data_IF_098674824267
#
_entry.id   IF_098674824267
#
_cell.length_a   1.000
_cell.length_b   1.000
_cell.length_c   1.000
_cell.angle_alpha   90.00
_cell.angle_beta   90.00
_cell.angle_gamma   90.00
#
_symmetry.space_group_name_H-M   'P 1'
#
loop_
_entity.id
_entity.type
_entity.pdbx_description
1 polymer ?
#
# COMPACT_ATOMS: atom_id res chain seq x y z
N UNK A 1 1.23 4.22 1.60
CA UNK A 1 0.56 5.30 0.76
C UNK A 1 -1.38 4.44 1.60
N UNK A 2 -1.75 3.62 1.12
CA UNK A 2 -2.88 2.61 1.51
C UNK A 2 -3.76 2.95 2.63
N UNK A 3 -2.96 2.59 4.12
CA UNK A 3 -2.79 2.74 5.05
C UNK A 3 -4.27 4.06 5.50
N UNK A 4 -5.56 3.78 5.73
CA UNK A 4 -6.56 4.33 5.88
C UNK A 4 -6.70 5.34 4.66
N UNK A 5 -6.28 4.77 3.84
CA UNK A 5 -6.78 5.81 2.37
C UNK A 5 -7.31 5.06 1.22
N UNK A 6 -8.34 5.69 0.45
CA UNK A 6 -8.76 5.03 -0.43
C UNK A 6 -8.12 4.58 -1.94
N UNK A 7 -8.04 3.37 -2.07
CA UNK A 7 -7.22 3.28 -3.54
C UNK A 7 -7.34 4.14 -4.52
N UNK A 8 -8.37 4.66 -4.70
CA UNK A 8 -9.05 6.14 -5.88
C UNK A 8 -7.97 7.18 -5.38
N UNK A 9 -7.94 7.54 -4.26
CA UNK A 9 -6.85 8.79 -4.01
C UNK A 9 -5.22 8.70 -3.84
N UNK A 10 -5.04 6.75 -3.85
CA UNK A 10 -3.65 7.05 -3.73
C UNK A 10 -2.94 6.81 -5.22
N UNK A 11 -3.46 5.74 -6.05
CA UNK A 11 -3.39 6.09 -7.25
C UNK A 11 -2.50 6.84 -8.20
N UNK A 12 -2.95 8.34 -8.36
CA UNK A 12 -2.32 9.25 -8.90
C UNK A 12 -1.03 9.51 -8.42
N UNK A 13 -0.69 9.41 -6.90
CA UNK A 13 -0.12 9.91 -5.86
C UNK A 13 0.48 8.99 -5.83
N UNK A 14 0.67 7.74 -5.93
CA UNK A 14 1.50 6.78 -6.02
C UNK A 14 2.49 6.57 -6.88
N UNK A 15 1.59 6.89 -8.57
CA UNK A 15 2.41 6.79 -9.87
C UNK A 15 3.23 8.21 -9.64
N UNK A 16 2.81 9.60 -9.73
CA UNK A 16 3.97 10.62 -9.23
C UNK A 16 4.89 10.58 -8.16
N UNK A 17 4.75 9.79 -7.34
CA UNK A 17 5.84 9.17 -6.27
C UNK A 17 7.01 8.38 -6.78
N UNK A 18 6.37 7.40 -7.41
CA UNK A 18 7.06 6.18 -8.18
C UNK A 18 8.31 7.37 -9.42
N UNK A 19 7.70 7.78 -10.03
CA UNK A 19 8.44 8.71 -11.32
C UNK A 19 9.55 9.52 -10.57
N UNK A 20 8.93 10.00 -9.61
CA UNK A 20 9.80 11.20 -8.33
C UNK A 20 10.98 10.08 -8.09
N UNK A 21 10.64 9.17 -7.23
CA UNK A 21 11.69 8.40 -6.97
C UNK A 21 11.37 7.07 -7.16
N UNK A 22 11.89 6.21 -7.96
CA UNK A 22 11.83 4.88 -8.65
C UNK A 22 12.68 4.21 -7.66
N UNK A 23 13.63 4.39 -6.67
CA UNK A 23 13.99 3.62 -6.03
C UNK A 23 14.43 4.29 -4.54
N UNK A 24 14.50 2.86 -3.32
CA UNK A 24 14.77 3.83 -2.12
C UNK A 24 15.56 4.85 -1.98
N UNK A 25 16.56 4.45 -2.40
CA UNK A 25 18.43 5.44 -2.35
C UNK A 25 17.69 6.69 -3.08
N UNK A 26 17.20 7.12 -3.84
CA UNK A 26 16.57 8.10 -4.36
C UNK A 26 15.79 8.83 -3.05
N UNK A 27 14.86 8.20 -2.84
CA UNK A 27 13.93 8.93 -1.54
C UNK A 27 14.58 8.77 -0.24
N UNK A 28 15.83 8.03 -0.19
CA UNK A 28 16.21 8.37 1.04
C UNK A 28 17.40 9.62 0.53
N UNK A 29 17.96 10.15 -0.72
CA UNK A 29 18.37 11.09 -0.66
C UNK A 29 17.84 12.40 -0.64
N UNK A 30 16.26 12.73 -1.12
CA UNK A 30 15.32 13.37 -1.15
C UNK A 30 15.35 14.39 0.11
N UNK A 31 15.44 16.10 0.35
CA UNK A 31 15.00 16.76 0.90
C UNK A 31 13.74 16.14 1.27
N UNK A 32 13.70 16.33 2.98
CA UNK A 32 12.48 15.76 3.37
C UNK A 32 11.37 16.98 3.09
N UNK A 33 11.72 18.52 2.84
CA UNK A 33 10.22 18.98 2.69
C UNK A 33 9.96 18.70 1.27
N UNK A 34 10.55 18.39 0.28
CA UNK A 34 10.00 17.77 -1.12
C UNK A 34 9.06 16.17 -0.48
N UNK A 35 9.63 15.23 0.41
CA UNK A 35 9.02 14.34 0.81
C UNK A 35 7.58 14.89 1.63
N UNK A 36 7.52 16.13 2.12
CA UNK A 36 6.38 16.16 3.06
C UNK A 36 5.23 16.55 1.78
N UNK A 37 5.96 17.65 0.77
CA UNK A 37 4.90 18.52 -0.08
C UNK A 37 4.61 17.40 -1.28
N UNK A 38 4.77 16.31 -1.29
CA UNK A 38 4.77 14.77 -2.32
C UNK A 38 3.44 14.61 -1.62
N UNK A 39 3.79 14.10 -0.30
CA UNK A 39 2.80 13.79 0.63
C UNK A 39 1.54 14.41 1.05
N UNK A 40 1.50 15.45 0.75
CA UNK A 40 0.43 16.54 1.17
C UNK A 40 -0.88 16.13 0.47
N UNK A 41 -2.01 16.19 1.13
CA UNK A 41 -3.64 15.33 1.35
C UNK A 41 -4.01 14.24 1.24
N UNK A 42 -2.57 13.25 1.13
CA UNK A 42 -2.96 11.91 1.29
C UNK A 42 -3.37 11.93 3.04
N UNK A 43 -3.14 12.55 3.89
CA UNK A 43 -3.40 12.50 5.24
C UNK A 43 -2.38 11.86 6.28
N UNK A 44 -2.54 11.47 7.34
CA UNK A 44 -1.42 11.12 8.22
C UNK A 44 0.34 11.62 7.58
N UNK A 45 0.60 12.51 8.09
CA UNK A 45 1.56 12.95 7.26
C UNK A 45 3.17 12.43 7.58
N UNK A 46 3.00 11.82 9.27
CA UNK A 46 3.66 10.81 9.72
C UNK A 46 4.38 9.63 9.05
N UNK A 47 3.16 9.12 8.37
CA UNK A 47 3.70 8.04 7.15
C UNK A 47 4.83 8.15 5.60
N UNK A 48 4.71 9.50 5.62
CA UNK A 48 5.52 9.92 4.64
C UNK A 48 6.78 10.67 4.96
N UNK A 49 6.43 10.63 6.23
CA UNK A 49 8.05 10.97 6.96
C UNK A 49 9.00 9.55 7.61
N UNK A 50 8.17 8.96 7.85
CA UNK A 50 8.35 7.68 8.12
C UNK A 50 9.10 6.99 7.54
N UNK A 51 8.10 6.46 5.81
CA UNK A 51 8.60 6.00 4.64
C UNK A 51 10.25 6.66 4.60
N UNK A 52 9.73 7.71 4.84
CA UNK A 52 11.53 8.17 4.28
C UNK A 52 12.42 7.57 5.25
N UNK A 53 12.02 8.07 6.51
CA UNK A 53 13.62 7.46 7.21
C UNK A 53 13.66 5.99 7.06
N UNK A 54 12.68 5.08 6.71
CA UNK A 54 12.88 3.40 6.20
C UNK A 54 13.54 3.83 5.31
N UNK A 55 13.04 4.14 4.01
CA UNK A 55 14.61 4.52 3.19
C UNK A 55 15.86 4.93 3.47
N UNK A 56 15.77 5.83 4.11
CA UNK A 56 17.24 6.38 4.24
C UNK A 56 17.59 5.06 5.29
N UNK A 57 17.24 4.46 6.32
CA UNK A 57 17.71 3.07 7.07
C UNK A 57 18.17 2.17 5.85
N UNK A 58 17.11 1.50 5.27
CA UNK A 58 17.85 0.52 3.79
C UNK A 58 19.02 1.04 3.22
N UNK A 59 19.20 2.27 2.61
CA UNK A 59 19.95 3.22 1.79
C UNK A 59 21.46 3.23 2.51
N UNK A 60 21.75 3.07 4.19
CA UNK A 60 22.60 3.49 5.12
C UNK A 60 22.91 1.93 5.60
N UNK A 61 22.03 1.01 6.25
CA UNK A 61 22.05 -0.01 6.45
C UNK A 61 21.80 -1.57 5.83
N UNK A 62 21.08 -0.91 5.14
CA UNK A 62 20.39 -2.75 4.28
C UNK A 62 18.93 -2.80 4.11
N UNK A 63 18.98 -4.21 3.87
CA UNK A 63 17.42 -4.13 4.04
C UNK A 63 17.62 -5.13 5.39
N UNK A 64 16.71 -5.25 6.59
CA UNK A 64 16.91 -5.78 7.57
C UNK A 64 16.40 -7.12 7.66
N UNK A 65 16.76 -8.22 7.90
CA UNK A 65 15.58 -9.33 8.17
C UNK A 65 14.70 -9.38 8.76
N UNK A 66 13.84 -8.79 9.23
CA UNK A 66 12.69 -7.87 10.25
C UNK A 66 12.19 -6.98 9.91
N UNK A 67 11.35 -7.00 9.02
CA UNK A 67 10.85 -5.74 8.20
C UNK A 67 9.97 -4.98 9.48
N UNK A 68 9.67 -5.35 10.22
CA UNK A 68 9.34 -4.71 11.36
C UNK A 68 9.88 -3.56 12.18
N UNK A 69 11.14 -3.70 12.03
CA UNK A 69 12.26 -3.05 12.74
C UNK A 69 12.38 -1.36 11.89
N UNK A 70 11.64 -1.29 10.64
CA UNK A 70 11.38 -0.52 9.63
C UNK A 70 10.30 1.06 9.94
N UNK A 71 10.92 2.30 10.06
CA UNK A 71 10.35 3.51 10.66
C UNK A 71 9.06 3.28 10.17
N UNK A 72 7.78 2.70 11.24
CA UNK A 72 6.20 2.75 10.31
C UNK A 72 5.52 1.30 9.98
N UNK A 73 7.00 0.68 9.72
CA UNK A 73 6.20 -0.83 9.54
C UNK A 73 6.08 -1.53 10.44
N UNK A 74 4.50 -1.49 10.14
CA UNK A 74 4.02 -2.82 11.74
C UNK A 74 3.74 -4.07 11.06
N UNK A 75 3.63 -5.05 12.08
CA UNK A 75 3.35 -6.55 11.35
C UNK A 75 2.58 -6.47 10.47
N UNK A 76 0.96 -6.06 10.00
CA UNK A 76 0.35 -6.12 8.58
C UNK A 76 1.35 -5.63 7.58
N UNK A 77 2.06 -4.66 7.56
CA UNK A 77 2.82 -3.99 6.24
C UNK A 77 4.29 -4.88 6.35
N UNK A 78 4.54 -5.34 7.01
CA UNK A 78 6.19 -6.15 7.17
C UNK A 78 5.21 -7.74 6.18
N UNK A 79 4.11 -8.29 6.68
CA UNK A 79 3.33 -9.21 6.28
C UNK A 79 3.24 -9.32 4.71
N UNK A 80 2.75 -7.93 4.29
CA UNK A 80 1.94 -7.71 3.00
C UNK A 80 3.26 -8.13 2.02
N UNK A 81 4.48 -6.36 2.76
CA UNK A 81 5.19 -6.32 1.92
C UNK A 81 6.32 -8.15 1.70
N UNK A 82 6.42 -8.66 2.64
CA UNK A 82 6.51 -10.42 2.56
C UNK A 82 6.05 -10.91 1.99
N UNK A 83 4.75 -11.09 1.73
CA UNK A 83 3.59 -11.49 1.01
C UNK A 83 3.62 -11.45 -0.81
N UNK A 84 3.20 -10.40 -0.81
CA UNK A 84 3.56 -9.84 -2.22
C UNK A 84 4.78 -9.22 -3.11
N UNK A 85 5.95 -8.53 -2.46
CA UNK A 85 6.84 -8.78 -2.97
C UNK A 85 8.12 -9.54 -2.46
N UNK A 86 7.78 -10.48 -1.63
CA UNK A 86 9.52 -11.31 -1.04
C UNK A 86 8.88 -12.33 -1.40
N UNK A 87 7.62 -12.96 -1.69
CA UNK A 87 7.40 -14.32 -2.09
C UNK A 87 6.87 -15.21 -0.97
N UNK A 88 6.81 -14.27 0.67
CA UNK A 88 7.25 -15.17 1.83
C UNK A 88 5.98 -15.91 2.26
N UNK A 89 5.65 -17.32 2.86
CA UNK A 89 4.62 -17.67 2.76
C UNK A 89 4.06 -17.28 4.32
N UNK A 90 3.49 -16.21 4.12
CA UNK A 90 2.75 -15.15 5.60
C UNK A 90 1.76 -14.19 5.05
N UNK A 91 0.67 -14.46 5.51
CA UNK A 91 -0.76 -14.20 5.38
C UNK A 91 -0.64 -12.48 6.21
N UNK A 92 -1.38 -11.70 5.09
CA UNK A 92 -1.17 -9.79 5.52
C UNK A 92 -2.70 -10.32 5.99
N UNK A 93 -3.00 -9.91 7.31
CA UNK A 93 -4.24 -9.68 8.13
C UNK A 93 -4.61 -8.17 8.15
N UNK A 94 -5.59 -7.63 7.78
CA UNK A 94 -5.91 -6.78 8.19
C UNK A 94 -7.58 -6.21 8.25
N UNK A 95 -8.17 -5.67 8.44
CA UNK A 95 -9.76 -5.54 9.31
C UNK A 95 -10.78 -6.79 7.83
N UNK A 96 -10.08 -6.22 6.98
CA UNK A 96 -10.76 -6.58 5.73
C UNK A 96 -10.69 -8.34 5.52
N UNK A 97 -9.42 -8.89 5.61
CA UNK A 97 -9.13 -10.31 5.70
C UNK A 97 -9.73 -10.69 6.83
N UNK A 98 -9.42 -10.01 8.04
CA UNK A 98 -9.79 -10.90 9.54
C UNK A 98 -11.48 -10.83 9.49
N UNK A 99 -12.35 -9.81 9.09
CA UNK A 99 -13.56 -9.98 8.78
C UNK A 99 -14.12 -11.01 8.02
N UNK A 100 -13.54 -11.21 6.66
CA UNK A 100 -14.00 -12.29 5.86
C UNK A 100 -13.82 -13.71 6.86
N UNK A 101 -12.38 -14.19 7.58
CA UNK A 101 -12.30 -14.95 8.65
C UNK A 101 -13.65 -15.55 9.32
N UNK A 102 -13.95 -14.18 9.85
CA UNK A 102 -14.75 -14.23 11.01
C UNK A 102 -16.34 -14.59 10.65
N UNK A 103 -16.57 -14.03 9.87
CA UNK A 103 -18.27 -14.30 9.29
C UNK A 103 -18.15 -16.20 8.00
N UNK A 104 -17.10 -16.08 7.49
CA UNK A 104 -17.04 -17.43 6.59
C UNK A 104 -16.71 -18.75 7.86
N UNK A 105 -15.67 -18.43 9.08
CA UNK A 105 -15.52 -19.03 9.90
C UNK A 105 -14.40 -20.09 9.20
N UNK A 106 -13.47 -19.60 7.97
CA UNK A 106 -12.66 -20.52 7.57
C UNK A 106 -11.21 -20.05 7.85
N UNK A 107 -10.25 -20.75 7.63
CA UNK A 107 -8.71 -20.17 7.62
C UNK A 107 -8.09 -20.28 6.52
N UNK A 108 -7.05 -19.49 5.99
CA UNK A 108 -6.89 -19.25 4.63
C UNK A 108 -5.85 -19.14 4.46
N UNK A 109 -4.64 -19.87 3.82
CA UNK A 109 -3.56 -20.08 3.02
C UNK A 109 -3.00 -18.77 3.14
N UNK A 110 -1.65 -18.41 3.08
CA UNK A 110 -1.37 -16.88 2.60
C UNK A 110 -1.40 -16.75 0.77
N UNK A 111 -1.32 -17.93 0.37
CA UNK A 111 -1.69 -17.95 -0.86
C UNK A 111 -2.81 -17.53 -1.63
N UNK A 112 -4.17 -17.01 -0.94
CA UNK A 112 -4.80 -16.59 -1.01
C UNK A 112 -5.07 -15.24 -0.54
N UNK A 113 -3.96 -14.91 0.20
CA UNK A 113 -4.00 -13.05 0.09
C UNK A 113 -4.89 -11.99 -0.47
N UNK A 114 -4.08 -12.08 -1.78
CA UNK A 114 -4.48 -11.27 -3.02
C UNK A 114 -6.35 -11.04 -2.86
N UNK A 115 -6.67 -12.67 -3.01
CA UNK A 115 -8.36 -13.15 -3.16
C UNK A 115 -9.01 -12.52 -1.87
N UNK A 116 -8.52 -12.50 -0.92
CA UNK A 116 -8.96 -12.31 0.39
C UNK A 116 -9.20 -10.63 0.77
N UNK A 117 -8.23 -9.91 0.24
CA UNK A 117 -8.38 -8.48 -0.24
C UNK A 117 -9.29 -8.10 -1.00
N UNK A 118 -9.51 -8.61 -2.00
CA UNK A 118 -10.39 -8.19 -3.06
C UNK A 118 -11.85 -8.73 -2.61
N UNK A 119 -11.63 -9.72 -2.06
CA UNK A 119 -12.89 -10.52 -1.40
C UNK A 119 -13.33 -9.07 -0.35
N UNK A 120 -12.38 -9.19 0.61
CA UNK A 120 -12.74 -8.37 1.82
C UNK A 120 -13.30 -6.45 1.39
N UNK A 121 -12.99 -6.30 0.08
CA UNK A 121 -13.00 -4.46 -0.55
C UNK A 121 -14.99 -4.71 -1.41
N UNK A 122 -14.74 -6.10 -1.58
CA UNK A 122 -16.10 -5.56 -2.91
C UNK A 122 -17.35 -6.59 -2.37
N UNK A 123 -16.87 -7.90 -2.08
CA UNK A 123 -17.89 -8.93 -1.18
C UNK A 123 -18.21 -8.62 0.36
N UNK A 124 -17.34 -8.97 1.35
CA UNK A 124 -17.58 -9.16 2.36
C UNK A 124 -17.53 -7.44 3.19
N UNK A 125 -18.41 -6.34 2.73
CA UNK A 125 -18.19 -5.35 3.24
C UNK A 125 -18.38 -4.95 4.22
N UNK A 126 -18.03 -3.76 5.35
CA UNK A 126 -18.33 -3.93 6.78
C UNK A 126 -20.35 -4.02 6.81
N UNK A 127 -20.74 -3.26 6.36
CA UNK A 127 -22.27 -3.16 5.95
C UNK A 127 -23.11 -3.96 5.52
N UNK A 128 -22.79 -4.14 4.40
CA UNK A 128 -23.78 -4.63 3.52
C UNK A 128 -22.87 -6.28 3.02
N UNK A 129 -22.63 -6.97 4.03
CA UNK A 129 -22.11 -8.59 3.81
C UNK A 129 -22.70 -9.23 2.65
N UNK A 130 -22.10 -9.32 1.97
CA UNK A 130 -22.43 -10.43 0.53
C UNK A 130 -21.52 -11.62 0.43
N UNK A 131 -20.67 -11.89 1.89
CA UNK A 131 -20.02 -13.43 2.28
C UNK A 131 -20.73 -14.20 2.79
N UNK A 132 -22.12 -13.86 3.17
CA UNK A 132 -23.13 -14.86 3.81
C UNK A 132 -23.48 -15.58 3.32
N UNK A 133 -23.35 -15.27 1.68
CA UNK A 133 -24.26 -16.35 0.76
C UNK A 133 -23.51 -17.79 0.61
N UNK A 134 -24.06 -18.43 0.58
CA UNK A 134 -23.63 -19.91 0.87
C UNK A 134 -22.50 -19.71 -0.47
N UNK A 135 -21.82 -19.75 -1.53
CA UNK A 135 -21.34 -19.70 -2.59
C UNK A 135 -19.74 -19.49 -1.86
N UNK A 136 -19.44 -18.89 -1.13
CA UNK A 136 -17.97 -18.46 -0.33
C UNK A 136 -17.43 -19.68 0.57
N UNK A 137 -18.72 -20.21 1.14
CA UNK A 137 -18.55 -21.02 2.21
C UNK A 137 -18.12 -22.49 1.48
N UNK A 138 -18.74 -22.76 -0.02
CA UNK A 138 -19.14 -23.75 -0.52
C UNK A 138 -17.57 -23.97 -1.59
N UNK A 139 -17.44 -22.57 -2.03
CA UNK A 139 -16.05 -21.68 -2.87
C UNK A 139 -14.83 -22.14 -1.75
N UNK A 140 -14.60 -22.03 -0.62
CA UNK A 140 -13.49 -22.08 0.22
C UNK A 140 -13.52 -23.33 0.32
N UNK A 141 -14.35 -24.46 0.89
CA UNK A 141 -14.33 -25.97 0.48
C UNK A 141 -13.79 -26.47 -0.67
N UNK A 142 -14.00 -25.53 -1.75
CA UNK A 142 -14.07 -26.42 -3.23
C UNK A 142 -12.45 -26.42 -3.86
N UNK A 143 -12.12 -25.68 -3.66
CA UNK A 143 -10.53 -25.27 -4.43
C UNK A 143 -9.33 -25.88 -3.50
N UNK A 144 -8.53 -26.52 -4.25
CA UNK A 144 -7.20 -27.03 -4.12
C UNK A 144 -6.60 -26.07 -5.08
N UNK A 145 -5.65 -25.03 -4.15
CA UNK A 145 -4.82 -23.82 -4.63
C UNK A 145 -3.87 -24.30 -5.54
N UNK A 146 -4.09 -25.18 -6.34
CA UNK A 146 -3.05 -25.45 -7.67
C UNK A 146 -4.01 -24.53 -9.12
N UNK A 147 -3.24 -23.36 -9.38
CA UNK A 147 -2.90 -23.22 -10.64
C UNK A 147 -3.70 -21.69 -11.14
N UNK A 148 -3.60 -20.54 -10.06
CA UNK A 148 -3.91 -19.32 -10.72
C UNK A 148 -2.31 -18.18 -10.28
N UNK A 149 -1.32 -18.65 -10.39
CA UNK A 149 -0.29 -17.92 -10.25
C UNK A 149 0.73 -18.30 -11.42
N UNK A 150 0.46 -17.92 -12.77
CA UNK A 150 1.94 -18.25 -13.35
C UNK A 150 2.99 -18.06 -13.41
N UNK A 151 4.06 -18.75 -13.05
CA UNK A 151 5.64 -18.71 -12.67
C UNK A 151 6.42 -17.43 -13.76
N UNK A 152 6.29 -16.33 -13.04
CA UNK A 152 7.17 -15.84 -13.64
C UNK A 152 8.80 -16.02 -13.24
N UNK A 153 9.88 -16.06 -14.15
CA UNK A 153 11.03 -16.44 -13.56
C UNK A 153 11.27 -14.97 -12.47
N UNK A 154 11.87 -14.83 -11.42
CA UNK A 154 12.27 -14.21 -10.82
C UNK A 154 13.55 -13.69 -11.58
N UNK A 155 13.59 -12.10 -11.25
CA UNK A 155 14.52 -11.34 -11.50
C UNK A 155 15.55 -11.90 -10.43
N UNK A 156 16.58 -12.39 -10.80
CA UNK A 156 17.95 -12.31 -10.02
C UNK A 156 18.30 -11.17 -9.42
N UNK A 157 18.31 -11.04 -7.78
CA UNK A 157 18.80 -9.69 -6.90
C UNK A 157 20.24 -9.89 -6.98
N UNK A 158 21.09 -9.75 -8.07
CA UNK A 158 22.51 -10.12 -7.37
C UNK A 158 23.16 -9.16 -5.93
N UNK A 159 24.20 -9.55 -4.83
CA UNK A 159 24.26 -8.71 -4.20
C UNK A 159 26.04 -7.83 -5.00
N UNK A 160 25.97 -6.64 -4.92
CA UNK A 160 27.14 -5.83 -5.41
C UNK A 160 28.10 -5.57 -3.97
N UNK A 161 28.92 -6.19 -3.42
CA UNK A 161 29.92 -6.23 -2.75
C UNK A 161 30.36 -4.63 -3.01
N UNK A 162 31.31 -3.70 -2.34
CA UNK A 162 32.25 -3.25 -2.29
C UNK A 162 32.35 -1.72 -2.44
N UNK A 163 32.60 -0.93 -1.61
CA UNK A 163 33.17 0.29 -1.43
C UNK A 163 33.53 1.42 -2.45
N UNK A 164 33.71 2.70 -1.91
CA UNK A 164 34.59 3.65 -2.29
C UNK A 164 33.83 5.15 -2.24
N UNK A 165 34.92 5.55 -1.02
CA UNK A 165 34.54 7.00 -0.30
C UNK A 165 35.35 7.97 -1.57
N UNK A 166 34.82 9.24 -1.13
CA UNK A 166 35.59 10.17 -1.90
C UNK A 166 34.75 11.66 -1.47
N UNK A 167 35.36 12.41 -0.29
CA UNK A 167 35.45 13.93 -0.69
C UNK A 167 34.36 15.08 -1.05
N UNK A 168 34.44 15.54 -0.01
CA UNK A 168 33.42 17.17 0.28
C UNK A 168 34.09 17.99 -1.05
N UNK A 169 33.00 18.73 -1.40
CA UNK A 169 32.95 20.01 -1.78
C UNK A 169 32.08 21.88 -0.91
N UNK A 170 33.16 22.46 -1.00
CA UNK A 170 32.16 23.49 -0.12
C UNK A 170 31.07 24.25 -0.44
N UNK A 171 30.31 24.55 0.80
CA UNK A 171 28.98 25.41 0.79
C UNK A 171 29.73 26.65 0.25
N UNK A 172 28.70 27.35 -0.56
CA UNK A 172 28.67 28.70 -0.84
C UNK A 172 28.23 29.58 0.46
N UNK A 173 28.29 30.80 1.48
CA UNK A 173 27.84 31.91 2.15
C UNK A 173 27.05 32.70 1.21
N UNK A 174 25.71 32.96 1.92
CA UNK A 174 25.04 33.90 2.09
C UNK A 174 23.40 34.38 1.38
N UNK A 175 22.72 35.03 2.29
CA UNK A 175 21.57 35.99 1.77
C UNK A 175 20.38 35.85 3.16
N UNK A 176 19.80 36.72 3.50
CA UNK A 176 18.52 36.46 4.42
C UNK A 176 17.48 36.02 3.81
N UNK A 177 16.67 35.05 4.19
CA UNK A 177 15.68 34.63 3.53
C UNK A 177 14.39 35.84 3.80
N UNK A 178 13.47 36.68 2.74
CA UNK A 178 12.83 37.16 3.54
C UNK A 178 11.13 36.18 4.36
N UNK A 179 10.61 37.14 5.57
CA UNK A 179 9.52 36.40 6.15
C UNK A 179 8.41 36.14 4.78
N UNK A 180 7.53 35.06 5.32
CA UNK A 180 6.69 35.27 4.29
C UNK A 180 5.18 36.02 5.62
N UNK A 181 4.17 36.55 4.82
CA UNK A 181 3.14 37.38 5.42
C UNK A 181 2.03 36.12 5.67
N UNK A 182 1.47 36.65 7.13
CA UNK A 182 0.04 36.38 7.68
C UNK A 182 -1.16 35.89 6.44
N UNK A 183 -1.29 34.40 6.73
CA UNK A 183 -2.13 34.13 5.83
C UNK A 183 -3.61 34.69 6.31
N UNK A 184 -4.75 35.29 5.18
CA UNK A 184 -6.25 35.61 5.82
C UNK A 184 -6.82 34.41 5.91
N UNK A 185 -8.24 34.41 6.68
CA UNK A 185 -8.54 33.36 7.20
C UNK A 185 -9.83 32.87 6.38
N UNK A 186 -10.19 31.95 5.86
CA UNK A 186 -11.06 30.99 4.66
C UNK A 186 -11.82 30.51 5.76
N UNK A 187 -13.19 31.19 5.92
CA UNK A 187 -14.18 30.62 6.58
C UNK A 187 -14.84 29.38 6.10
N UNK A 188 -16.00 28.55 7.04
CA UNK A 188 -15.94 27.19 7.04
C UNK A 188 -17.40 27.08 5.70
N UNK A 189 -16.73 26.00 4.73
CA UNK A 189 -17.41 25.49 3.62
C UNK A 189 -17.50 24.10 4.11
N UNK A 190 -18.39 23.20 5.01
CA UNK A 190 -19.20 21.92 4.39
C UNK A 190 -20.29 22.23 4.77
N UNK A 191 -20.63 21.72 3.60
CA UNK A 191 -22.03 21.02 3.72
C UNK A 191 -21.95 20.06 3.67
N UNK A 192 -23.19 19.14 4.16
CA UNK A 192 -23.37 17.54 4.34
C UNK A 192 -24.45 17.70 3.12
N UNK A 193 -24.15 16.14 2.98
CA UNK A 193 -25.29 15.29 1.89
C UNK A 193 -24.63 14.87 0.60
N UNK A 194 -24.72 13.14 0.21
CA UNK A 194 -24.68 12.91 -0.82
C UNK A 194 -24.07 11.81 -1.25
N UNK A 195 -24.20 10.46 -0.76
CA UNK A 195 -24.61 9.06 -1.56
C UNK A 195 -24.43 9.12 -2.85
N UNK A 196 -23.48 8.20 -3.53
CA UNK A 196 -23.28 7.53 -4.57
C UNK A 196 -22.13 7.28 -5.37
N UNK A 197 -21.43 6.22 -5.41
CA UNK A 197 -21.86 4.99 -6.16
C UNK A 197 -21.64 5.00 -8.11
N UNK A 198 -21.18 4.16 -8.73
CA UNK A 198 -21.06 3.85 -9.90
C UNK A 198 -19.75 2.87 -10.09
N UNK A 199 -19.56 1.32 -10.04
CA UNK A 199 -19.89 0.46 -10.97
C UNK A 199 -20.34 0.77 -12.50
N UNK A 200 -18.78 -0.05 -12.80
CA UNK A 200 -18.60 -0.07 -14.43
C UNK A 200 -18.83 -1.47 -14.54
N UNK A 201 -19.69 -1.67 -15.79
CA UNK A 201 -20.07 -2.90 -16.29
C UNK A 201 -21.34 -4.34 -15.88
N UNK A 202 -22.46 -3.45 -15.94
CA UNK A 202 -23.62 -3.77 -15.49
C UNK A 202 -24.40 -4.85 -17.14
N UNK A 203 -23.93 -5.07 -17.81
CA UNK A 203 -24.69 -6.27 -18.36
C UNK A 203 -25.17 -7.13 -17.82
N UNK A 204 -26.17 -7.15 -18.33
CA UNK A 204 -27.59 -8.50 -17.92
C UNK A 204 -26.68 -9.64 -18.10
N UNK A 205 -26.93 -10.78 -17.01
CA UNK A 205 -26.52 -11.91 -16.64
C UNK A 205 -27.72 -12.78 -17.38
N UNK A 206 -28.24 -12.51 -18.91
CA UNK A 206 -29.00 -13.24 -19.34
C UNK A 206 -28.72 -14.86 -20.22
N UNK A 207 -28.78 -15.65 -19.74
CA UNK A 207 -27.87 -16.97 -20.59
C UNK A 207 -26.94 -17.72 -19.73
N UNK A 208 -27.65 -18.25 -18.63
CA UNK A 208 -26.81 -19.53 -17.94
C UNK A 208 -27.93 -20.19 -17.30
N UNK A 209 -28.58 -20.96 -17.84
CA UNK A 209 -29.53 -22.13 -17.82
C UNK A 209 -29.94 -22.05 -18.80
N UNK A 210 -29.32 -23.06 -19.23
CA UNK A 210 -29.87 -24.17 -20.83
C UNK A 210 -29.19 -25.03 -21.41
N UNK A 211 -30.09 -26.76 -21.00
CA UNK A 211 -29.71 -27.70 -21.10
C UNK A 211 -29.14 -28.48 -19.75
#
# INVERSE_FOLDING_TARGET
MLQQTQVERVVPRYLDWLERWPSADELAAAAVADVIRAWQGLGYNRRGLNLHRAAQRVATEGWPDDLTELPGVGPYTAAAIGNFALGLDVLPVDTNVSRVQERTGHRFSPAAAQALMDLGATVCLARIPRCGVSSIRSAAEAVPLRRLVPATPRADVAPRDGVGASAGRPRPRGGPVPRPGRPRPAGPLWNESHTAVTVSDTRPWDNVTGA
#
